data_IF_644774343993
#
_entry.id   IF_644774343993
#
_cell.length_a   1.000
_cell.length_b   1.000
_cell.length_c   1.000
_cell.angle_alpha   90.00
_cell.angle_beta   90.00
_cell.angle_gamma   90.00
#
_symmetry.space_group_name_H-M   'P 1'
#
loop_
_entity.id
_entity.type
_entity.pdbx_description
1 polymer ?
#
# COMPACT_ATOMS: atom_id res chain seq x y z
N UNK A 1 -8.96 23.46 17.42
CA UNK A 1 -8.78 23.39 16.20
C UNK A 1 -9.66 24.27 15.12
N UNK A 2 -8.05 24.57 14.34
CA UNK A 2 -8.84 26.06 13.67
C UNK A 2 -9.85 25.35 12.78
N UNK A 3 -10.51 26.09 11.86
CA UNK A 3 -11.90 26.65 11.37
C UNK A 3 -11.35 25.68 9.88
N UNK A 4 -11.47 24.55 9.37
CA UNK A 4 -11.20 24.33 7.91
C UNK A 4 -11.82 25.19 6.83
N UNK A 5 -10.97 25.47 5.53
CA UNK A 5 -11.13 26.30 4.59
C UNK A 5 -12.48 26.02 4.16
N UNK A 6 -12.99 26.65 3.24
CA UNK A 6 -14.17 26.46 2.27
C UNK A 6 -14.14 25.79 1.30
N UNK A 7 -13.37 25.08 0.90
CA UNK A 7 -12.82 24.59 -0.18
C UNK A 7 -12.17 22.86 0.14
N UNK A 8 -12.08 22.63 1.72
CA UNK A 8 -11.56 21.39 2.09
C UNK A 8 -12.42 20.26 1.48
N UNK A 9 -11.85 19.59 0.65
CA UNK A 9 -11.95 18.38 -0.14
C UNK A 9 -12.00 17.37 0.62
N UNK A 10 -11.83 17.06 1.18
CA UNK A 10 -11.15 15.61 2.61
C UNK A 10 -12.17 15.30 2.44
N UNK A 11 -13.27 15.59 2.94
CA UNK A 11 -15.26 15.04 3.74
C UNK A 11 -15.20 14.55 2.35
N UNK A 12 -15.41 14.86 1.04
CA UNK A 12 -15.90 14.28 0.08
C UNK A 12 -14.85 13.06 -0.68
N UNK A 13 -13.65 13.26 -0.27
CA UNK A 13 -12.72 12.08 -0.56
C UNK A 13 -12.76 10.87 -0.15
N UNK A 14 -12.92 11.54 1.27
CA UNK A 14 -12.90 10.38 2.31
C UNK A 14 -14.51 9.26 2.05
N UNK A 15 -15.72 10.06 1.17
CA UNK A 15 -16.29 9.04 0.87
C UNK A 15 -15.77 8.07 -0.35
N UNK A 16 -15.22 8.54 -1.16
CA UNK A 16 -14.29 7.32 -2.65
C UNK A 16 -13.59 6.86 -1.35
N UNK A 17 -12.92 6.89 -0.43
CA UNK A 17 -11.71 6.54 0.16
C UNK A 17 -12.84 5.05 0.57
N UNK A 18 -14.10 5.14 1.28
CA UNK A 18 -14.86 4.04 1.86
C UNK A 18 -15.23 3.72 0.82
N UNK A 19 -15.72 3.91 -0.29
CA UNK A 19 -16.21 2.95 -1.50
C UNK A 19 -15.08 1.73 -1.61
N UNK A 20 -13.99 2.30 -1.76
CA UNK A 20 -12.77 1.47 -1.73
C UNK A 20 -12.69 0.72 -0.94
N UNK A 21 -12.81 0.71 0.14
CA UNK A 21 -12.59 -0.31 1.69
C UNK A 21 -13.79 -1.51 1.18
N UNK A 22 -15.08 -0.91 0.41
CA UNK A 22 -16.32 -1.42 0.39
C UNK A 22 -15.73 -2.80 -1.04
N UNK A 23 -15.13 -1.87 -1.68
CA UNK A 23 -15.03 -2.67 -2.61
C UNK A 23 -13.58 -4.08 -2.64
N UNK A 24 -13.16 -3.79 -1.47
CA UNK A 24 -11.59 -4.31 -0.32
C UNK A 24 -12.61 -5.82 0.13
N UNK A 25 -13.65 -5.26 0.75
CA UNK A 25 -14.79 -5.96 1.13
C UNK A 25 -15.25 -7.28 0.56
N UNK A 26 -16.14 -6.62 -0.52
CA UNK A 26 -16.37 -7.51 -1.83
C UNK A 26 -15.42 -8.73 -2.37
N UNK A 27 -14.02 -7.80 -2.48
CA UNK A 27 -12.74 -8.64 -2.91
C UNK A 27 -12.57 -10.11 -2.32
N UNK A 28 -12.28 -9.74 -1.06
CA UNK A 28 -12.30 -10.37 0.15
C UNK A 28 -13.57 -11.95 0.20
N UNK A 29 -14.86 -11.76 -0.14
CA UNK A 29 -15.98 -12.39 -0.48
C UNK A 29 -15.97 -12.99 -1.47
N UNK A 30 -15.82 -12.10 -2.61
CA UNK A 30 -15.80 -13.17 -4.08
C UNK A 30 -15.58 -14.43 -3.92
N UNK A 31 -16.07 -15.33 -4.85
CA UNK A 31 -15.59 -16.61 -5.31
C UNK A 31 -14.46 -16.50 -6.76
N UNK A 32 -13.64 -17.15 -6.60
CA UNK A 32 -13.45 -17.59 -7.74
C UNK A 32 -13.79 -17.55 -9.14
N UNK A 33 -13.11 -16.60 -9.90
CA UNK A 33 -13.49 -16.58 -11.39
C UNK A 33 -14.49 -15.04 -11.52
N UNK A 34 -14.65 -14.50 -10.13
CA UNK A 34 -15.99 -13.33 -10.19
C UNK A 34 -14.86 -12.01 -10.38
N UNK A 35 -15.39 -11.09 -10.35
CA UNK A 35 -14.70 -9.69 -10.98
C UNK A 35 -15.66 -8.81 -10.31
N UNK A 36 -14.85 -7.67 -9.88
CA UNK A 36 -15.63 -6.67 -9.05
C UNK A 36 -15.08 -5.31 -9.73
N UNK A 37 -16.42 -4.40 -9.63
CA UNK A 37 -16.12 -3.24 -10.77
C UNK A 37 -16.49 -1.95 -9.38
N UNK A 38 -15.70 -0.57 -10.19
CA UNK A 38 -15.80 -0.23 -8.83
C UNK A 38 -15.97 1.39 -9.76
N UNK A 39 -16.98 2.30 -10.08
CA UNK A 39 -17.50 3.56 -10.74
C UNK A 39 -17.61 3.22 -11.95
N UNK A 40 -17.94 2.10 -12.54
CA UNK A 40 -18.14 1.40 -14.15
C UNK A 40 -19.54 1.39 -14.41
N UNK A 41 -20.54 0.61 -12.86
CA UNK A 41 -22.14 0.38 -12.96
C UNK A 41 -22.62 0.99 -11.98
N UNK A 42 -21.74 2.11 -11.03
CA UNK A 42 -22.44 2.65 -9.78
C UNK A 42 -21.26 2.64 -8.99
N UNK A 43 -21.02 2.51 -7.63
CA UNK A 43 -20.28 3.23 -7.08
C UNK A 43 -19.50 1.65 -6.60
N UNK A 44 -19.88 0.39 -6.13
CA UNK A 44 -19.25 -0.93 -6.63
C UNK A 44 -20.91 -1.97 -7.35
N UNK A 45 -19.60 -2.73 -7.65
CA UNK A 45 -20.30 -3.92 -8.44
C UNK A 45 -19.78 -5.26 -8.37
N UNK A 46 -20.18 -6.50 -8.40
CA UNK A 46 -19.64 -7.87 -8.15
C UNK A 46 -20.33 -8.50 -9.00
N UNK A 47 -20.92 -8.28 -10.54
CA UNK A 47 -21.51 -8.81 -11.77
C UNK A 47 -22.87 -9.53 -11.41
N UNK A 48 -23.62 -9.06 -10.10
CA UNK A 48 -25.09 -9.29 -10.17
C UNK A 48 -25.34 -8.28 -9.07
N UNK A 49 -25.21 -7.41 -7.95
CA UNK A 49 -25.53 -6.33 -6.92
C UNK A 49 -24.83 -5.61 -7.29
N UNK A 50 -25.36 -3.93 -7.18
CA UNK A 50 -25.25 -3.07 -7.07
C UNK A 50 -24.91 -2.60 -5.61
N UNK A 51 -23.58 -1.73 -5.40
CA UNK A 51 -23.87 -1.33 -3.84
C UNK A 51 -23.56 0.00 -4.30
N UNK A 52 -24.64 0.75 -3.77
CA UNK A 52 -24.43 2.13 -3.95
C UNK A 52 -24.54 2.85 -2.21
N UNK A 53 -22.89 3.45 -2.08
CA UNK A 53 -22.36 3.78 -1.24
C UNK A 53 -22.53 5.02 -0.59
N UNK A 54 -22.66 5.34 0.77
CA UNK A 54 -23.25 6.73 1.37
C UNK A 54 -22.46 6.83 2.28
N UNK A 55 -21.10 7.32 2.69
CA UNK A 55 -20.52 7.40 3.66
C UNK A 55 -20.88 8.69 4.37
N UNK A 56 -20.61 9.00 6.22
CA UNK A 56 -21.12 10.20 6.25
C UNK A 56 -19.93 10.13 7.62
N UNK A 57 -19.36 11.07 7.80
CA UNK A 57 -18.41 11.63 8.78
C UNK A 57 -18.97 11.48 10.06
N UNK A 58 -20.11 11.59 10.55
CA UNK A 58 -20.38 11.46 11.68
C UNK A 58 -21.86 10.66 11.90
N UNK A 59 -22.39 10.69 13.24
CA UNK A 59 -23.71 9.75 13.44
C UNK A 59 -25.19 10.55 12.69
N UNK A 60 -25.39 9.95 11.61
CA UNK A 60 -26.40 10.77 10.66
C UNK A 60 -27.89 9.61 10.30
N UNK A 61 -29.19 9.81 10.00
CA UNK A 61 -30.20 9.09 9.67
C UNK A 61 -30.45 9.45 8.79
N UNK A 62 -31.12 7.99 8.10
CA UNK A 62 -32.06 7.79 6.86
C UNK A 62 -33.27 8.02 6.84
N UNK A 63 -33.83 9.46 7.67
CA UNK A 63 -34.89 10.05 7.67
C UNK A 63 -35.62 9.96 6.68
N UNK A 64 -37.06 9.91 6.42
CA UNK A 64 -38.13 9.89 5.71
C UNK A 64 -37.57 10.89 4.11
N UNK A 65 -36.80 12.12 4.51
CA UNK A 65 -36.90 13.44 3.17
C UNK A 65 -34.78 13.09 3.22
N UNK A 66 -34.50 12.01 4.18
CA UNK A 66 -32.70 12.14 3.59
C UNK A 66 -32.51 11.85 1.90
N UNK A 67 -31.94 12.51 1.42
CA UNK A 67 -31.76 13.09 0.00
C UNK A 67 -30.92 12.47 -0.64
N UNK A 68 -29.78 11.42 0.09
CA UNK A 68 -29.23 10.64 -0.47
C UNK A 68 -30.01 9.47 -0.80
N UNK A 69 -31.38 8.94 -0.22
CA UNK A 69 -32.07 7.60 -0.79
C UNK A 69 -33.03 7.78 -1.95
N UNK A 70 -33.33 9.41 -2.28
CA UNK A 70 -34.12 9.93 -3.19
C UNK A 70 -33.24 10.30 -4.31
N UNK A 71 -32.06 10.78 -4.38
CA UNK A 71 -30.96 11.01 -5.63
C UNK A 71 -30.56 9.50 -5.70
N UNK A 72 -30.73 8.77 -5.14
CA UNK A 72 -30.24 7.04 -5.53
C UNK A 72 -31.41 6.32 -6.45
N UNK A 73 -32.30 6.33 -5.27
CA UNK A 73 -33.80 5.87 -6.25
C UNK A 73 -33.83 7.00 -7.63
N UNK A 74 -33.29 8.04 -8.02
CA UNK A 74 -34.38 8.40 -9.04
C UNK A 74 -32.88 7.91 -10.34
N UNK A 75 -31.52 8.17 -9.65
CA UNK A 75 -30.64 7.27 -10.50
C UNK A 75 -31.14 6.01 -11.31
N UNK A 76 -31.38 5.04 -10.46
CA UNK A 76 -32.09 3.61 -10.47
C UNK A 76 -32.94 3.90 -11.81
N UNK A 77 -34.48 4.58 -11.68
CA UNK A 77 -35.40 4.27 -12.24
C UNK A 77 -34.73 5.63 -13.82
N UNK A 78 -33.76 6.16 -13.85
CA UNK A 78 -32.96 6.92 -15.01
C UNK A 78 -32.09 6.42 -15.34
N UNK A 79 -31.27 5.01 -15.36
CA UNK A 79 -31.00 4.23 -16.13
C UNK A 79 -31.59 3.20 -16.47
N UNK A 80 -30.45 2.21 -17.67
CA UNK A 80 -30.82 1.17 -17.95
C UNK A 80 -30.07 -0.26 -16.91
N UNK A 81 -31.27 -0.73 -16.00
CA UNK A 81 -30.71 -1.28 -14.92
C UNK A 81 -31.19 -2.78 -15.30
N UNK A 82 -31.69 -3.14 -16.54
CA UNK A 82 -32.55 -4.42 -17.28
C UNK A 82 -31.66 -5.77 -16.53
N UNK A 83 -30.27 -5.68 -16.79
CA UNK A 83 -29.32 -6.77 -16.03
C UNK A 83 -29.03 -6.84 -14.70
N UNK A 84 -29.55 -5.55 -14.34
CA UNK A 84 -28.92 -6.49 -12.64
C UNK A 84 -30.53 -6.74 -11.88
N UNK A 85 -29.66 -7.53 -11.07
CA UNK A 85 -30.58 -8.49 -9.89
C UNK A 85 -30.15 -8.03 -9.14
N UNK A 86 -29.58 -6.87 -8.25
CA UNK A 86 -30.06 -6.69 -6.77
C UNK A 86 -29.31 -5.29 -6.88
N UNK A 87 -30.10 -4.20 -5.79
CA UNK A 87 -29.58 -3.12 -5.62
C UNK A 87 -29.59 -3.15 -3.93
N UNK A 88 -28.24 -2.32 -3.67
CA UNK A 88 -28.08 -1.98 -2.02
C UNK A 88 -27.40 -0.54 -2.08
N UNK A 89 -28.68 0.35 -1.36
CA UNK A 89 -28.04 0.81 -0.32
C UNK A 89 -27.28 0.63 0.64
N UNK A 90 -25.87 0.90 0.61
CA UNK A 90 -24.98 0.47 1.58
C UNK A 90 -24.41 2.01 2.56
N UNK A 91 -25.17 2.01 3.48
CA UNK A 91 -24.90 3.39 4.28
C UNK A 91 -24.40 3.44 6.23
N UNK A 92 -23.67 4.71 6.07
CA UNK A 92 -23.37 4.64 7.47
C UNK A 92 -24.35 5.15 8.65
N UNK A 93 -25.68 5.92 7.68
CA UNK A 93 -26.44 6.04 7.78
C UNK A 93 -27.68 4.71 9.04
N UNK A 94 -28.31 5.04 10.37
CA UNK A 94 -29.19 4.34 11.00
C UNK A 94 -30.35 4.80 10.68
N UNK A 95 -31.36 4.01 10.67
CA UNK A 95 -32.81 4.02 10.30
C UNK A 95 -33.01 4.25 11.20
N UNK A 96 -34.55 5.57 11.53
CA UNK A 96 -35.44 5.87 12.52
C UNK A 96 -36.69 5.31 12.68
N UNK A 97 -37.04 4.65 13.94
CA UNK A 97 -38.43 4.27 13.56
C UNK A 97 -39.30 5.14 12.90
N UNK A 98 -39.33 6.00 13.02
CA UNK A 98 -40.29 7.00 12.30
C UNK A 98 -40.15 7.10 10.77
N UNK A 99 -39.26 6.94 10.69
CA UNK A 99 -38.59 6.65 9.04
C UNK A 99 -39.75 6.05 8.05
N UNK A 100 -40.01 6.53 6.82
CA UNK A 100 -40.28 5.75 6.20
C UNK A 100 -39.87 4.11 5.42
N UNK A 101 -38.31 4.20 5.87
CA UNK A 101 -37.42 3.42 5.38
C UNK A 101 -37.52 1.92 6.60
N UNK A 102 -37.69 2.28 7.92
CA UNK A 102 -38.00 1.11 9.04
C UNK A 102 -39.02 0.43 8.53
N UNK A 103 -37.79 -0.91 8.65
CA UNK A 103 -38.57 -2.53 8.13
C UNK A 103 -38.46 -2.34 6.67
N UNK A 104 -37.54 -1.60 5.94
CA UNK A 104 -37.45 -1.52 4.59
C UNK A 104 -37.70 -2.74 3.95
N UNK A 105 -36.59 -3.62 4.11
CA UNK A 105 -35.71 -4.83 3.64
C UNK A 105 -37.37 -6.32 3.97
N UNK A 106 -38.13 -6.00 4.80
CA UNK A 106 -39.05 -6.72 5.20
C UNK A 106 -40.63 -6.52 4.29
N UNK A 107 -40.25 -5.57 3.86
CA UNK A 107 -41.90 -4.81 2.73
C UNK A 107 -42.17 -5.53 1.63
N UNK A 108 -43.26 -5.68 0.93
CA UNK A 108 -42.73 -6.07 -0.17
C UNK A 108 -43.25 -5.16 -1.07
N UNK A 109 -42.66 -5.52 -2.75
CA UNK A 109 -42.64 -4.08 -3.15
C UNK A 109 -43.99 -3.21 -3.81
N UNK A 110 -45.08 -3.52 -3.11
CA UNK A 110 -46.44 -3.09 -3.10
C UNK A 110 -46.32 -2.12 -1.68
N UNK A 111 -45.87 -2.43 -0.89
CA UNK A 111 -45.87 -1.77 0.41
C UNK A 111 -44.96 -0.90 0.52
N UNK A 112 -43.77 -0.81 -0.55
CA UNK A 112 -42.74 0.00 -0.57
C UNK A 112 -43.18 1.20 -1.31
N UNK A 113 -44.01 0.87 -2.48
CA UNK A 113 -44.45 1.90 -3.21
C UNK A 113 -45.74 2.62 -2.58
N UNK A 114 -46.68 2.19 -1.77
CA UNK A 114 -47.61 2.83 -1.01
C UNK A 114 -46.65 3.96 -0.42
N UNK A 115 -46.03 3.32 0.69
CA UNK A 115 -45.01 4.02 1.15
C UNK A 115 -44.62 5.43 0.60
N UNK A 116 -43.97 5.05 -0.64
CA UNK A 116 -43.06 6.44 -1.31
C UNK A 116 -44.12 6.95 -1.81
N UNK A 117 -45.44 6.52 -2.43
CA UNK A 117 -46.54 7.41 -2.93
C UNK A 117 -47.34 8.21 -2.20
N UNK A 118 -47.56 8.01 -0.78
CA UNK A 118 -47.95 8.69 0.24
C UNK A 118 -47.09 9.51 1.36
N UNK A 119 -45.84 9.27 0.76
CA UNK A 119 -44.68 10.49 1.60
C UNK A 119 -44.85 12.04 0.65
N UNK A 120 -44.55 12.85 1.69
CA UNK A 120 -45.04 14.32 1.07
C UNK A 120 -43.59 15.24 1.28
N UNK A 121 -42.77 15.35 0.14
CA UNK A 121 -41.07 15.68 -0.39
C UNK A 121 -40.99 17.17 0.36
N UNK A 122 -40.00 17.31 0.68
CA UNK A 122 -39.63 18.78 1.11
C UNK A 122 -38.89 19.10 0.22
N UNK A 123 -38.57 20.42 0.17
CA UNK A 123 -37.64 21.46 -0.76
C UNK A 123 -36.84 20.86 -1.39
N UNK A 124 -36.03 19.93 -0.31
CA UNK A 124 -34.48 19.34 -0.92
C UNK A 124 -34.64 17.94 -1.69
N UNK A 125 -35.49 17.62 -1.69
CA UNK A 125 -36.00 16.11 -1.98
C UNK A 125 -37.08 16.17 -3.38
N UNK A 126 -37.89 17.11 -3.35
CA UNK A 126 -38.60 17.44 -4.10
C UNK A 126 -39.01 17.12 -5.68
N UNK A 127 -37.39 17.62 -6.45
CA UNK A 127 -37.23 16.92 -7.51
C UNK A 127 -36.77 15.75 -8.43
N UNK A 128 -36.19 15.11 -6.90
CA UNK A 128 -36.04 14.12 -6.61
C UNK A 128 -37.43 12.90 -6.63
N UNK A 129 -38.21 13.32 -5.90
CA UNK A 129 -39.26 12.18 -5.76
C UNK A 129 -40.31 12.76 -7.04
N UNK A 130 -40.13 13.98 -7.35
CA UNK A 130 -41.05 13.83 -8.64
C UNK A 130 -40.75 13.10 -9.86
N UNK A 131 -39.10 12.86 -10.13
CA UNK A 131 -38.69 12.20 -10.91
C UNK A 131 -39.18 10.62 -10.82
N UNK A 132 -39.03 10.25 -9.60
CA UNK A 132 -39.00 8.91 -9.36
C UNK A 132 -40.59 8.61 -9.41
N UNK A 133 -41.46 9.34 -9.06
CA UNK A 133 -43.20 8.85 -8.66
C UNK A 133 -43.66 9.34 -10.25
N UNK A 134 -42.74 9.58 -11.14
CA UNK A 134 -43.62 10.03 -12.64
C UNK A 134 -43.38 8.43 -13.57
N UNK A 135 -42.13 7.60 -13.32
CA UNK A 135 -42.67 6.39 -13.71
C UNK A 135 -43.46 5.37 -13.45
N UNK A 136 -43.64 4.83 -14.53
CA UNK A 136 -44.82 3.64 -14.62
C UNK A 136 -44.74 2.75 -13.34
N UNK A 137 -46.11 2.70 -12.80
CA UNK A 137 -45.84 2.03 -11.23
C UNK A 137 -45.64 0.77 -11.66
N UNK A 138 -45.78 -0.32 -12.50
CA UNK A 138 -44.94 -1.78 -13.18
C UNK A 138 -43.52 -1.77 -12.87
N UNK A 139 -42.85 -0.18 -13.42
CA UNK A 139 -41.54 -0.28 -13.85
C UNK A 139 -40.81 0.05 -11.96
N UNK A 140 -41.41 1.17 -11.50
CA UNK A 140 -41.49 1.22 -10.54
C UNK A 140 -41.02 0.28 -9.27
N UNK A 141 -42.30 -0.89 -9.52
CA UNK A 141 -42.31 -1.92 -8.38
C UNK A 141 -41.23 -3.13 -8.52
N UNK A 142 -40.64 -3.20 -10.22
CA UNK A 142 -39.67 -4.01 -10.35
C UNK A 142 -38.18 -3.75 -9.72
N UNK A 143 -38.27 -2.00 -9.91
CA UNK A 143 -36.93 -1.37 -8.95
C UNK A 143 -36.84 -1.89 -7.84
N UNK A 144 -38.29 -1.37 -7.16
CA UNK A 144 -38.45 -1.85 -5.25
C UNK A 144 -38.22 -3.09 -4.50
N UNK A 145 -38.41 -3.72 -6.18
CA UNK A 145 -38.69 -5.84 -5.47
C UNK A 145 -36.90 -6.13 -5.41
N UNK A 146 -35.88 -5.09 -6.12
CA UNK A 146 -34.60 -5.32 -6.13
C UNK A 146 -33.94 -4.22 -5.02
N UNK A 147 -34.27 -3.69 -4.48
CA UNK A 147 -33.95 -2.43 -3.65
C UNK A 147 -34.00 -2.91 -2.40
N UNK A 148 -32.83 -3.11 -1.99
CA UNK A 148 -32.49 -3.47 -0.22
C UNK A 148 -31.68 -2.33 0.30
N UNK A 149 -31.73 -1.91 1.64
CA UNK A 149 -30.69 -0.76 2.64
C UNK A 149 -30.13 -1.72 3.88
N UNK A 150 -28.63 -1.68 3.51
CA UNK A 150 -28.06 -1.85 4.40
C UNK A 150 -27.74 -0.66 5.43
N UNK A 151 -28.24 -0.58 6.80
CA UNK A 151 -28.10 0.63 6.97
C UNK A 151 -27.07 0.55 8.05
N UNK A 152 -27.02 1.41 9.18
CA UNK A 152 -25.77 1.00 10.20
C UNK A 152 -24.11 0.52 10.03
N UNK A 153 -23.70 1.17 8.52
CA UNK A 153 -22.50 0.27 8.24
C UNK A 153 -21.13 0.90 9.56
N UNK A 154 -20.51 0.38 9.25
CA UNK A 154 -18.96 1.36 9.99
C UNK A 154 -18.53 1.85 9.31
N UNK A 155 -18.22 3.11 9.93
CA UNK A 155 -17.81 4.40 9.85
C UNK A 155 -16.72 3.76 8.64
N UNK A 156 -15.42 4.57 8.35
CA UNK A 156 -14.68 4.78 7.44
C UNK A 156 -13.17 4.24 8.30
N UNK A 157 -13.01 4.76 9.78
CA UNK A 157 -12.20 4.04 10.67
C UNK A 157 -12.19 2.59 11.29
N UNK A 158 -13.29 2.51 11.51
CA UNK A 158 -14.20 1.15 11.87
C UNK A 158 -13.94 0.14 10.81
N UNK A 159 -14.48 0.49 9.69
CA UNK A 159 -14.43 -0.35 8.20
C UNK A 159 -12.36 -1.02 7.87
N UNK A 160 -11.92 0.26 8.36
CA UNK A 160 -10.27 -0.06 8.31
C UNK A 160 -10.03 -1.21 9.13
N UNK A 161 -10.68 -1.00 10.12
CA UNK A 161 -9.62 -1.89 11.46
C UNK A 161 -10.93 -3.05 11.00
N UNK A 162 -12.02 -3.22 10.71
CA UNK A 162 -12.73 -4.86 10.18
C UNK A 162 -12.28 -5.47 9.25
N UNK A 163 -11.26 -4.73 8.12
CA UNK A 163 -10.67 -5.21 7.12
C UNK A 163 -9.25 -5.71 7.42
N UNK A 164 -8.72 -4.96 8.52
CA UNK A 164 -7.31 -5.35 8.89
C UNK A 164 -7.52 -6.73 9.36
N UNK A 165 -8.69 -6.82 10.20
CA UNK A 165 -8.76 -7.99 11.19
C UNK A 165 -9.73 -9.20 10.11
N UNK A 166 -9.69 -9.26 8.94
CA UNK A 166 -10.15 -9.93 8.48
C UNK A 166 -9.78 -11.87 8.49
N UNK A 167 -10.21 -12.72 8.03
CA UNK A 167 -9.77 -13.97 8.23
C UNK A 167 -9.26 -14.24 6.92
N UNK A 168 -9.91 -13.65 5.91
CA UNK A 168 -9.59 -13.84 4.60
C UNK A 168 -7.74 -14.25 4.09
N UNK A 169 -7.82 -15.21 3.05
CA UNK A 169 -6.98 -16.00 3.16
C UNK A 169 -5.44 -15.15 2.52
N UNK A 170 -5.71 -13.80 2.44
CA UNK A 170 -4.69 -12.91 1.84
C UNK A 170 -4.36 -12.48 2.95
N UNK A 171 -4.36 -12.08 4.31
CA UNK A 171 -4.33 -11.72 5.22
C UNK A 171 -4.20 -12.92 6.67
N UNK A 172 -4.51 -13.42 6.53
CA UNK A 172 -5.19 -14.37 7.33
C UNK A 172 -3.39 -14.85 7.81
N UNK A 173 -2.53 -15.21 7.12
CA UNK A 173 -1.79 -15.78 7.29
C UNK A 173 -0.31 -14.65 7.71
N UNK A 174 -0.91 -13.23 7.69
CA UNK A 174 -0.01 -12.00 7.78
C UNK A 174 0.23 -11.89 9.17
N UNK A 175 1.70 -12.08 10.17
CA UNK A 175 1.62 -11.60 11.12
C UNK A 175 0.50 -10.22 11.81
N UNK A 176 0.42 -10.09 12.96
CA UNK A 176 -0.28 -9.17 13.52
C UNK A 176 0.38 -7.74 12.89
N UNK A 177 1.84 -7.63 13.21
CA UNK A 177 2.82 -6.48 12.72
C UNK A 177 3.06 -6.07 11.51
N UNK A 178 2.22 -6.82 10.88
CA UNK A 178 2.30 -6.12 9.14
C UNK A 178 0.66 -6.41 8.46
N UNK A 179 0.02 -6.59 9.44
CA UNK A 179 -1.19 -6.37 8.70
C UNK A 179 -1.98 -5.29 8.58
N UNK A 180 -1.39 -3.76 8.67
CA UNK A 180 -2.05 -2.11 8.31
C UNK A 180 -0.78 -2.62 7.00
N UNK A 181 0.61 -2.98 6.68
CA UNK A 181 1.72 -3.01 5.67
C UNK A 181 0.86 -3.71 4.68
N UNK A 182 0.25 -5.13 4.82
CA UNK A 182 -0.86 -5.60 4.07
C UNK A 182 -1.59 -5.07 3.08
N UNK A 183 -2.56 -4.38 4.49
CA UNK A 183 -3.86 -3.77 3.75
C UNK A 183 -3.46 -2.64 3.11
N UNK A 184 -2.35 -1.74 3.14
CA UNK A 184 -1.73 -0.89 2.36
C UNK A 184 -1.57 -1.29 0.99
N UNK A 185 -0.60 -2.08 0.86
CA UNK A 185 -0.68 -2.89 0.06
C UNK A 185 -1.44 -2.98 -1.22
N UNK A 186 -2.79 -3.72 -0.15
CA UNK A 186 -4.04 -4.22 -0.98
C UNK A 186 -4.63 -2.95 -1.86
N UNK A 187 -4.79 -2.00 -0.93
CA UNK A 187 -5.51 -0.83 -0.95
C UNK A 187 -4.65 0.30 -2.32
N UNK A 188 -3.41 -0.11 -2.28
CA UNK A 188 -2.85 0.35 -3.61
C UNK A 188 -2.87 -0.52 -5.13
N UNK A 189 -3.40 -1.76 -4.65
CA UNK A 189 -3.37 -2.64 -5.77
C UNK A 189 -5.25 -2.77 -6.33
N UNK A 190 -5.55 -1.92 -5.54
CA UNK A 190 -7.16 -1.75 -6.44
C UNK A 190 -7.37 -0.36 -6.83
N UNK A 191 -6.35 0.44 -6.14
CA UNK A 191 -6.30 1.90 -6.78
C UNK A 191 -5.36 1.97 -8.36
N UNK A 192 -4.32 1.26 -8.75
CA UNK A 192 -3.52 0.62 -9.78
C UNK A 192 -3.88 0.06 -11.02
N UNK A 193 -5.35 -0.82 -10.66
CA UNK A 193 -6.46 -1.02 -11.95
C UNK A 193 -7.42 -0.04 -12.76
N UNK A 194 -7.44 1.18 -11.80
CA UNK A 194 -7.86 2.36 -12.76
C UNK A 194 -6.98 3.18 -13.10
N UNK A 195 -5.76 2.85 -12.67
CA UNK A 195 -4.39 4.05 -13.30
C UNK A 195 -4.50 2.82 -14.31
N UNK A 196 -4.47 2.13 -14.84
CA UNK A 196 -4.17 1.02 -15.68
C UNK A 196 -5.33 0.97 -16.93
N UNK A 197 -6.78 1.24 -16.50
CA UNK A 197 -7.70 1.38 -17.53
C UNK A 197 -8.44 2.85 -16.47
N UNK A 198 -8.44 3.88 -17.25
CA UNK A 198 -9.13 4.55 -17.39
C UNK A 198 -10.85 4.76 -17.31
N UNK A 199 -10.87 3.60 -18.17
CA UNK A 199 -12.77 2.78 -18.44
C UNK A 199 -13.02 2.22 -17.53
N UNK A 200 -12.33 1.13 -16.82
CA UNK A 200 -13.34 0.33 -16.62
C UNK A 200 -12.08 -0.20 -15.60
N UNK A 201 -12.75 0.26 -14.51
CA UNK A 201 -11.86 -0.12 -13.26
C UNK A 201 -12.27 -1.67 -12.50
N UNK A 202 -11.69 -2.73 -13.14
CA UNK A 202 -12.11 -3.77 -12.91
C UNK A 202 -11.30 -4.89 -11.76
N UNK A 203 -11.53 -5.80 -11.32
CA UNK A 203 -10.76 -6.44 -9.80
C UNK A 203 -10.99 -7.95 -11.06
N UNK A 204 -10.41 -8.43 -11.38
CA UNK A 204 -10.52 -10.11 -11.27
C UNK A 204 -10.04 -10.62 -10.21
N UNK A 205 -10.36 -11.35 -9.85
CA UNK A 205 -10.77 -12.13 -8.37
C UNK A 205 -9.35 -13.33 -8.06
N UNK A 206 -9.42 -13.90 -9.35
CA UNK A 206 -8.05 -15.00 -9.63
C UNK A 206 -6.44 -13.92 -9.65
N UNK A 207 -6.77 -12.95 -10.49
CA UNK A 207 -5.26 -12.06 -10.37
C UNK A 207 -5.20 -11.15 -9.11
N UNK A 208 -6.69 -10.71 -8.48
CA UNK A 208 -5.73 -10.26 -7.06
C UNK A 208 -5.63 -11.28 -5.99
N UNK A 209 -6.40 -12.39 -5.85
CA UNK A 209 -5.69 -13.69 -5.03
C UNK A 209 -4.58 -14.20 -5.43
N UNK A 210 -3.99 -13.90 -6.21
CA UNK A 210 -2.73 -14.33 -6.99
C UNK A 210 -1.57 -13.22 -6.42
N UNK A 211 -2.06 -12.01 -6.91
CA UNK A 211 -1.07 -11.08 -6.14
C UNK A 211 -1.02 -10.76 -4.93
N UNK A 212 -2.17 -11.34 -3.96
CA UNK A 212 -2.18 -10.92 -2.93
C UNK A 212 -1.04 -12.61 -2.09
N UNK A 213 -1.33 -13.18 -3.03
CA UNK A 213 -0.20 -14.22 -2.47
C UNK A 213 1.13 -14.14 -2.50
N UNK A 214 1.83 -13.64 -3.90
CA UNK A 214 2.83 -13.19 -4.07
C UNK A 214 3.48 -12.11 -3.43
N UNK A 215 2.69 -10.95 -3.04
CA UNK A 215 3.25 -9.95 -2.57
C UNK A 215 3.29 -9.94 -1.05
N UNK A 216 2.17 -10.46 -0.45
CA UNK A 216 2.23 -11.18 1.33
C UNK A 216 2.99 -11.63 1.51
N UNK A 217 3.12 -13.01 0.75
CA UNK A 217 4.26 -13.88 1.25
C UNK A 217 5.03 -13.34 2.39
N UNK A 218 6.37 -12.68 2.34
CA UNK A 218 7.13 -12.21 2.78
C UNK A 218 6.97 -11.76 4.44
N UNK A 219 5.47 -10.98 4.26
CA UNK A 219 5.13 -10.80 5.52
C UNK A 219 4.52 -11.72 6.26
N UNK A 220 4.61 -13.65 5.89
CA UNK A 220 4.01 -14.26 6.27
C UNK A 220 4.81 -15.47 7.45
N UNK A 221 6.18 -15.42 7.08
CA UNK A 221 7.32 -15.67 7.69
C UNK A 221 7.94 -15.61 9.21
N UNK A 222 8.76 -16.03 9.36
CA UNK A 222 9.32 -16.12 10.63
C UNK A 222 10.39 -14.65 11.06
N UNK A 223 10.78 -14.33 9.56
CA UNK A 223 11.23 -13.31 9.39
C UNK A 223 11.49 -12.03 8.86
N UNK A 224 11.99 -10.57 9.03
CA UNK A 224 11.37 -9.97 8.67
C UNK A 224 12.10 -9.52 7.26
N UNK A 225 10.47 -9.06 6.77
CA UNK A 225 10.86 -8.99 4.83
C UNK A 225 12.26 -7.97 4.32
N UNK A 226 12.70 -8.25 3.52
CA UNK A 226 13.93 -7.32 3.06
C UNK A 226 13.16 -6.23 2.74
N UNK A 227 13.44 -5.17 2.87
CA UNK A 227 12.32 -3.71 1.99
C UNK A 227 12.86 -3.55 0.09
N UNK A 228 12.15 -3.44 -0.61
CA UNK A 228 12.67 -2.99 -1.80
C UNK A 228 12.91 -1.34 -1.65
N UNK A 229 13.92 -0.86 -2.38
CA UNK A 229 14.03 0.21 -2.00
C UNK A 229 14.57 0.14 -3.97
N UNK A 230 13.81 1.05 -4.81
CA UNK A 230 14.60 0.86 -6.34
C UNK A 230 15.51 1.94 -6.28
N UNK A 231 16.28 1.77 -7.24
CA UNK A 231 17.90 2.48 -8.01
C UNK A 231 17.51 3.66 -8.17
N UNK A 232 18.17 4.59 -7.45
CA UNK A 232 17.86 6.27 -7.48
C UNK A 232 19.02 6.68 -8.57
N UNK A 233 18.85 7.04 -10.02
CA UNK A 233 19.77 8.29 -10.18
C UNK A 233 20.22 8.78 -9.90
N UNK A 234 21.19 9.07 -9.20
CA UNK A 234 21.83 10.21 -8.38
C UNK A 234 22.49 10.92 -8.72
N UNK A 235 22.13 12.54 -8.90
CA UNK A 235 23.05 13.65 -9.70
C UNK A 235 23.56 13.80 -8.60
N UNK A 236 24.00 13.42 -7.81
CA UNK A 236 24.60 14.03 -6.04
C UNK A 236 26.39 14.67 -6.36
N UNK A 237 26.37 15.68 -5.99
CA UNK A 237 27.71 16.31 -6.00
C UNK A 237 28.92 15.19 -4.85
N UNK A 238 29.27 15.00 -5.58
CA UNK A 238 30.12 13.61 -5.14
C UNK A 238 31.30 13.87 -4.36
N UNK A 239 31.09 15.31 -3.56
CA UNK A 239 32.46 15.96 -3.11
C UNK A 239 31.93 15.64 -1.11
N UNK A 240 31.39 15.37 -0.83
CA UNK A 240 30.93 14.66 0.90
C UNK A 240 31.18 13.45 1.51
N UNK A 241 31.10 12.28 0.77
CA UNK A 241 31.56 11.32 1.21
C UNK A 241 33.23 10.73 1.28
N UNK A 242 33.44 10.12 2.77
CA UNK A 242 35.12 9.71 2.47
C UNK A 242 35.27 8.50 1.98
N UNK A 243 34.12 7.62 1.53
CA UNK A 243 34.51 6.59 0.90
C UNK A 243 34.27 6.75 -0.55
N UNK A 244 33.44 8.05 -1.22
CA UNK A 244 34.06 8.46 -2.68
C UNK A 244 35.59 9.18 -2.73
N UNK A 245 35.39 9.87 -1.74
CA UNK A 245 36.92 10.22 -1.73
C UNK A 245 38.14 9.09 -1.90
N UNK A 246 38.06 8.25 -0.75
CA UNK A 246 38.93 6.68 -0.82
C UNK A 246 39.04 6.57 -2.23
N UNK A 247 37.58 6.04 -3.06
CA UNK A 247 37.43 5.32 -3.97
C UNK A 247 38.26 6.85 -5.55
N UNK A 248 38.24 7.66 -5.26
CA UNK A 248 39.27 8.53 -6.33
C UNK A 248 40.32 7.97 -5.62
N UNK A 249 40.94 8.05 -4.76
CA UNK A 249 42.25 8.35 -4.44
C UNK A 249 43.02 7.31 -4.74
N UNK A 250 42.23 5.83 -5.01
CA UNK A 250 42.88 4.62 -5.72
C UNK A 250 41.96 4.78 -6.94
N UNK A 251 42.22 5.56 -7.60
CA UNK A 251 41.47 5.65 -9.32
C UNK A 251 40.28 4.98 -9.42
N UNK A 252 39.01 4.31 -9.18
CA UNK A 252 38.28 4.08 -9.57
C UNK A 252 37.42 4.29 -10.42
N UNK A 253 36.81 3.63 -11.20
CA UNK A 253 36.39 4.47 -12.61
C UNK A 253 34.89 4.83 -12.11
N UNK A 254 34.16 6.42 -12.80
CA UNK A 254 33.22 6.74 -12.56
C UNK A 254 31.97 6.20 -12.04
N UNK A 255 31.90 4.96 -13.19
CA UNK A 255 30.84 4.21 -13.19
C UNK A 255 30.43 3.40 -11.64
N UNK A 256 31.55 3.32 -11.35
CA UNK A 256 31.90 2.28 -10.19
C UNK A 256 31.70 3.40 -8.93
N UNK A 257 31.74 4.39 -8.88
CA UNK A 257 31.51 5.36 -7.97
C UNK A 257 30.11 5.89 -7.51
N UNK A 258 29.33 5.67 -9.13
CA UNK A 258 27.92 5.74 -9.15
C UNK A 258 27.13 4.83 -8.34
N UNK A 259 27.81 3.63 -8.93
CA UNK A 259 27.06 2.59 -8.22
C UNK A 259 27.21 2.43 -6.68
N UNK A 260 28.72 2.47 -6.13
CA UNK A 260 28.47 2.78 -4.64
C UNK A 260 28.01 3.85 -3.97
N UNK A 261 27.43 4.72 -4.92
CA UNK A 261 26.76 5.83 -3.91
C UNK A 261 25.14 5.62 -3.64
N UNK A 262 24.90 5.27 -4.88
CA UNK A 262 23.02 4.46 -4.91
C UNK A 262 22.85 3.80 -3.91
N UNK A 263 24.11 2.41 -3.80
CA UNK A 263 24.20 0.74 -2.84
C UNK A 263 24.07 1.79 -1.61
N UNK A 264 24.98 2.64 -1.29
CA UNK A 264 25.25 3.65 0.03
C UNK A 264 23.39 3.33 0.39
N UNK A 265 23.28 4.35 -0.34
CA UNK A 265 21.70 5.78 0.15
C UNK A 265 20.80 4.64 0.17
N UNK A 266 20.35 3.40 -1.11
CA UNK A 266 19.84 2.03 -0.35
C UNK A 266 19.56 1.15 0.41
N UNK A 267 20.88 1.15 0.83
CA UNK A 267 21.61 0.82 2.54
C UNK A 267 21.01 1.43 3.43
N UNK A 268 21.36 2.64 3.42
CA UNK A 268 20.89 3.27 4.56
C UNK A 268 18.97 3.98 4.56
N UNK A 269 18.64 3.48 3.93
CA UNK A 269 17.26 3.83 3.77
C UNK A 269 16.94 2.43 4.40
N UNK A 270 17.20 1.03 3.90
CA UNK A 270 16.91 -0.31 4.33
C UNK A 270 17.27 0.14 5.75
N UNK A 271 18.18 0.20 6.44
CA UNK A 271 18.30 0.48 7.56
C UNK A 271 17.56 1.26 8.61
N UNK A 272 16.89 2.49 8.09
CA UNK A 272 16.12 3.16 9.12
C UNK A 272 14.66 2.46 8.89
N UNK A 273 14.10 1.88 7.88
CA UNK A 273 12.91 0.93 7.31
C UNK A 273 12.52 -0.36 8.34
N UNK A 274 14.25 -0.70 8.61
CA UNK A 274 14.87 -1.99 9.24
C UNK A 274 14.25 -1.65 11.02
N UNK A 275 14.99 -0.76 11.51
CA UNK A 275 15.06 0.22 12.66
C UNK A 275 13.33 0.59 13.03
N UNK A 276 12.59 0.38 12.30
CA UNK A 276 11.11 0.83 12.80
C UNK A 276 10.16 -0.71 12.98
N UNK A 277 10.95 -1.62 12.61
CA UNK A 277 10.79 -3.06 13.28
C UNK A 277 10.54 -3.21 14.89
N UNK A 278 11.34 -3.39 15.36
CA UNK A 278 11.99 -3.63 16.75
C UNK A 278 13.15 -3.15 16.84
N UNK A 279 13.05 -3.22 18.10
CA UNK A 279 14.62 -2.06 18.66
C UNK A 279 15.64 -3.12 19.36
N UNK A 280 15.65 -4.73 18.90
CA UNK A 280 16.55 -5.83 18.75
C UNK A 280 17.25 -5.24 17.29
N UNK A 281 16.52 -4.70 16.43
CA UNK A 281 17.18 -4.94 15.47
C UNK A 281 18.73 -4.58 15.17
N UNK A 282 18.63 -3.03 16.11
CA UNK A 282 19.78 -2.23 15.91
C UNK A 282 20.68 -3.48 16.23
N UNK A 283 20.70 -4.00 17.29
CA UNK A 283 21.88 -4.88 17.97
C UNK A 283 22.38 -6.08 16.69
N UNK A 284 21.23 -6.32 15.77
CA UNK A 284 21.91 -6.85 14.63
C UNK A 284 22.40 -6.93 13.51
N UNK A 285 22.19 -5.53 13.20
CA UNK A 285 22.48 -4.65 12.01
C UNK A 285 24.22 -4.12 12.59
N UNK A 286 24.34 -3.45 13.83
CA UNK A 286 25.62 -3.15 14.46
C UNK A 286 26.44 -4.37 14.51
N UNK A 287 25.79 -5.79 14.68
CA UNK A 287 26.74 -7.44 14.60
C UNK A 287 27.47 -7.31 13.28
N UNK A 288 26.21 -7.11 12.25
CA UNK A 288 26.52 -7.76 10.69
C UNK A 288 27.82 -6.21 10.13
N UNK A 289 27.32 -5.35 10.39
CA UNK A 289 28.10 -4.32 10.06
C UNK A 289 29.96 -4.55 10.59
N UNK A 290 29.75 -4.76 11.50
CA UNK A 290 31.14 -5.62 12.26
C UNK A 290 31.90 -7.43 11.70
N UNK A 291 31.00 -8.11 11.33
CA UNK A 291 30.93 -8.75 10.28
C UNK A 291 31.62 -8.75 9.20
N UNK A 292 31.11 -7.75 8.39
CA UNK A 292 32.07 -7.36 6.38
C UNK A 292 32.82 -6.71 7.20
N UNK A 293 33.33 -5.61 8.05
CA UNK A 293 34.29 -4.76 8.53
C UNK A 293 35.52 -5.94 8.76
N UNK A 294 35.08 -7.12 9.61
CA UNK A 294 36.16 -7.70 10.13
C UNK A 294 36.60 -8.57 8.41
N UNK A 295 35.65 -8.82 7.58
CA UNK A 295 35.79 -10.11 6.30
C UNK A 295 36.92 -9.16 5.64
N UNK A 296 36.53 -7.37 5.40
CA UNK A 296 37.51 -6.33 4.69
C UNK A 296 38.69 -6.42 5.27
N UNK A 297 38.82 -6.43 6.28
CA UNK A 297 40.21 -6.09 7.24
C UNK A 297 40.77 -7.89 7.09
N UNK A 298 40.39 -9.08 7.06
CA UNK A 298 41.31 -9.92 6.61
C UNK A 298 41.49 -10.10 4.96
N UNK A 299 40.90 -9.51 4.79
CA UNK A 299 41.48 -9.21 3.07
C UNK A 299 42.66 -8.05 2.54
N UNK A 300 42.58 -6.94 3.67
CA UNK A 300 43.20 -6.17 3.04
C UNK A 300 44.78 -6.66 4.34
N UNK A 301 45.05 -7.29 5.02
CA UNK A 301 45.92 -8.02 5.41
C UNK A 301 46.60 -8.97 4.50
N UNK A 302 45.61 -9.92 3.80
CA UNK A 302 46.24 -10.37 2.65
C UNK A 302 46.70 -9.84 1.88
N UNK A 303 46.26 -8.79 1.11
CA UNK A 303 46.81 -7.73 0.53
C UNK A 303 48.19 -7.29 0.67
N UNK A 304 48.19 -6.71 1.93
CA UNK A 304 49.54 -6.30 2.94
C UNK A 304 50.62 -7.21 2.31
N UNK A 305 50.22 -8.13 2.67
CA UNK A 305 51.45 -9.53 3.02
C UNK A 305 52.49 -9.38 2.62
N UNK A 306 52.91 -9.26 0.81
CA UNK A 306 53.94 -8.82 0.33
C UNK A 306 54.30 -7.63 -0.27
N UNK A 307 53.96 -6.25 0.61
CA UNK A 307 53.96 -4.71 0.39
C UNK A 307 55.54 -4.63 1.50
N UNK A 308 56.17 -3.68 1.29
CA UNK A 308 57.17 -3.70 2.23
C UNK A 308 57.26 -1.95 1.90
N UNK A 309 57.97 -1.21 2.99
CA UNK A 309 57.53 -0.13 3.99
C UNK A 309 58.16 1.00 2.56
N UNK A 310 59.13 0.81 1.94
CA UNK A 310 59.70 1.26 0.76
C UNK A 310 59.14 1.55 -0.71
N UNK A 311 57.70 0.21 -0.51
CA UNK A 311 56.54 0.46 -1.75
C UNK A 311 55.24 0.79 -1.49
N UNK A 312 55.45 1.88 0.00
CA UNK A 312 53.88 2.59 0.27
C UNK A 312 54.10 3.86 -1.26
N UNK A 313 53.27 4.04 -1.34
CA UNK A 313 52.14 5.03 -2.50
C UNK A 313 53.05 4.54 -3.66
N UNK A 314 53.36 3.64 -4.09
CA UNK A 314 53.77 2.94 -5.69
C UNK A 314 52.04 2.59 -6.23
N UNK A 315 53.36 2.37 -7.72
CA UNK A 315 51.99 1.89 -8.67
C UNK A 315 51.82 0.24 -8.10
N UNK A 316 52.56 -0.37 -7.16
CA UNK A 316 52.66 -2.10 -6.81
C UNK A 316 51.30 -1.77 -5.69
N UNK A 317 51.26 -0.76 -4.51
CA UNK A 317 50.34 -0.33 -3.43
C UNK A 317 49.05 0.15 -4.07
N UNK A 318 48.85 1.07 -5.46
CA UNK A 318 47.70 1.08 -5.77
C UNK A 318 47.17 0.18 -6.68
N UNK A 319 47.77 -0.82 -7.19
CA UNK A 319 47.17 -1.90 -7.43
C UNK A 319 46.67 -2.69 -6.74
N UNK A 320 47.34 -3.35 -5.48
CA UNK A 320 47.14 -3.98 -4.38
C UNK A 320 46.06 -3.20 -3.79
N UNK A 321 45.95 -2.03 -3.91
CA UNK A 321 44.21 -1.23 -3.25
C UNK A 321 42.95 -1.71 -4.23
N UNK A 322 43.39 -1.72 -5.47
CA UNK A 322 42.12 -1.71 -6.78
C UNK A 322 42.06 -3.18 -5.96
N UNK A 323 43.26 -4.03 -6.39
CA UNK A 323 42.48 -5.61 -6.26
C UNK A 323 41.53 -5.84 -4.54
N UNK A 324 41.91 -5.40 -3.42
CA UNK A 324 41.39 -5.23 -1.92
C UNK A 324 40.16 -4.78 -1.98
N UNK A 325 39.83 -3.25 -3.17
CA UNK A 325 38.30 -3.22 -3.56
C UNK A 325 37.73 -4.28 -4.02
N UNK A 326 37.73 -4.39 -4.96
CA UNK A 326 37.43 -5.59 -5.99
C UNK A 326 37.03 -7.03 -5.32
N UNK A 327 37.80 -7.46 -4.31
CA UNK A 327 37.93 -8.43 -3.50
C UNK A 327 36.86 -7.97 -2.11
N UNK A 328 36.61 -7.10 -1.48
CA UNK A 328 35.84 -6.48 -1.01
C UNK A 328 34.56 -6.52 -1.65
N UNK A 329 34.16 -6.07 -2.79
CA UNK A 329 32.84 -6.24 -3.44
C UNK A 329 32.20 -7.90 -3.92
N UNK A 330 33.58 -8.83 -3.80
CA UNK A 330 33.24 -10.05 -4.43
C UNK A 330 32.67 -11.02 -3.43
N UNK A 331 32.64 -10.46 -1.88
CA UNK A 331 32.45 -10.98 -0.96
C UNK A 331 31.81 -11.54 -0.50
N UNK A 332 31.09 -12.96 -0.02
CA UNK A 332 30.00 -14.08 -0.47
C UNK A 332 28.81 -12.70 0.48
N UNK A 333 27.58 -13.41 0.07
CA UNK A 333 26.87 -12.71 0.31
C UNK A 333 26.14 -13.01 1.97
N UNK A 334 26.51 -11.78 2.87
CA UNK A 334 26.06 -11.87 4.57
C UNK A 334 24.77 -11.75 4.77
N UNK A 335 23.86 -13.03 5.31
CA UNK A 335 22.29 -13.05 5.81
C UNK A 335 22.46 -12.19 7.17
N UNK A 336 21.25 -11.19 7.02
CA UNK A 336 21.14 -10.24 7.97
C UNK A 336 20.30 -11.36 9.25
N UNK A 337 20.87 -12.03 9.86
CA UNK A 337 20.24 -12.77 11.12
C UNK A 337 18.57 -12.01 11.08
N UNK A 338 17.92 -13.09 11.42
CA UNK A 338 15.90 -12.66 11.22
C UNK A 338 15.28 -12.07 10.38
N UNK A 339 16.36 -11.91 8.83
CA UNK A 339 15.51 -10.87 8.04
C UNK A 339 15.55 -12.13 6.60
N UNK A 340 14.65 -11.78 6.15
CA UNK A 340 15.02 -12.84 4.70
C UNK A 340 15.65 -12.22 3.27
N UNK A 341 16.20 -12.76 2.31
CA UNK A 341 16.97 -12.29 1.13
C UNK A 341 17.18 -11.42 1.44
N UNK A 342 18.33 -11.14 2.21
CA UNK A 342 18.87 -10.32 2.57
C UNK A 342 20.01 -9.46 0.65
N UNK A 343 19.56 -8.35 0.32
CA UNK A 343 20.12 -8.01 -1.32
C UNK A 343 21.74 -7.31 -1.19
N UNK A 344 22.23 -7.78 -2.26
CA UNK A 344 23.38 -7.83 -2.42
C UNK A 344 23.95 -6.18 -2.29
N UNK A 345 23.07 -5.25 -2.79
CA UNK A 345 23.22 -3.49 -2.99
C UNK A 345 23.43 -3.09 -1.62
N UNK A 346 22.56 -4.33 -0.28
CA UNK A 346 22.66 -3.35 0.54
C UNK A 346 24.34 -4.00 1.69
N UNK A 347 24.87 -4.96 1.37
CA UNK A 347 26.18 -5.82 1.65
C UNK A 347 27.31 -4.73 1.33
N UNK A 348 26.71 -4.41 -0.29
CA UNK A 348 28.42 -3.45 -0.51
C UNK A 348 27.73 -1.88 -0.58
N UNK A 349 26.48 -0.93 0.31
CA UNK A 349 26.59 0.07 0.50
C UNK A 349 26.92 -0.15 1.85
N UNK A 350 27.24 -1.11 2.89
CA UNK A 350 27.37 -1.50 4.00
C UNK A 350 29.29 -1.46 4.12
N UNK A 351 29.60 -2.18 3.11
CA UNK A 351 30.97 -2.06 2.46
C UNK A 351 31.15 -0.30 2.84
N UNK A 352 31.10 0.65 1.98
CA UNK A 352 31.11 1.92 1.82
C UNK A 352 30.61 2.66 2.67
N UNK A 353 29.36 2.02 4.02
CA UNK A 353 29.68 2.83 4.73
C UNK A 353 30.55 2.84 6.24
N UNK A 354 31.46 1.33 6.37
CA UNK A 354 32.59 1.05 6.66
C UNK A 354 33.50 2.36 6.87
N UNK A 355 33.73 2.81 5.38
CA UNK A 355 34.77 3.17 4.69
C UNK A 355 34.24 5.10 5.42
N UNK A 356 33.10 5.43 4.88
CA UNK A 356 32.63 6.39 5.38
C UNK A 356 32.68 7.22 7.42
N UNK A 357 32.31 5.74 7.57
CA UNK A 357 32.91 5.61 9.45
C UNK A 357 33.91 6.01 9.64
N UNK A 358 35.18 5.79 8.65
CA UNK A 358 36.35 6.42 9.33
C UNK A 358 37.16 4.86 9.72
N UNK A 359 36.46 3.53 9.91
CA UNK A 359 36.47 2.76 10.20
C UNK A 359 37.44 1.56 9.43
N UNK A 360 37.54 1.47 8.28
CA UNK A 360 38.34 1.25 7.01
C UNK A 360 38.72 2.03 5.82
N UNK A 361 40.21 1.80 5.16
CA UNK A 361 40.79 2.57 4.09
C UNK A 361 40.82 1.42 3.15
N UNK A 362 41.14 1.62 1.82
CA UNK A 362 41.48 0.30 0.89
C UNK A 362 42.94 0.73 0.57
N UNK A 363 43.54 1.80 0.92
CA UNK A 363 44.91 2.17 0.61
C UNK A 363 45.74 1.29 1.98
N UNK A 364 46.70 1.00 1.20
CA UNK A 364 47.93 0.04 2.42
C UNK A 364 48.78 1.05 3.27
N UNK A 365 48.23 1.58 4.10
CA UNK A 365 49.32 2.01 4.95
C UNK A 365 49.93 1.32 5.87
N UNK A 366 50.77 2.31 6.88
CA UNK A 366 52.13 1.63 7.32
C UNK A 366 51.67 0.67 8.38
N UNK A 367 50.53 1.19 9.55
CA UNK A 367 50.02 0.68 10.05
C UNK A 367 49.83 -1.16 10.00
N UNK A 368 49.66 -1.50 8.38
CA UNK A 368 49.01 -2.47 8.24
C UNK A 368 50.26 -3.67 7.72
N UNK A 369 51.73 -2.87 8.24
CA UNK A 369 52.49 -3.09 7.82
C UNK A 369 53.61 -4.03 8.72
N UNK A 370 52.64 -3.28 10.03
CA UNK A 370 53.51 -3.45 11.55
C UNK A 370 52.83 -5.23 12.33
#
# INVERSE_FOLDING_TARGET
>A
MPKPFSNNATPKYLGYVYQVLIAIEQCFQAKKNETIWLECYGDVYDGNTIKEVKHHCGKTNLTSNSEDFWKTLKNLVTEDISEINAFILHTTADIPDDSIFFGWNELSKTKKYDKLKKHTPVATIKSHYAAVIAKPKEELLSILEKLTIKSSQPNIEEKWQELKESRNPCLYSVKDNYKTDALHWIYGYIHDKAINDRYNWEIKINDFDSACKLALQPYTQDKIPFPHIEETKIDIDSKSFLFVEEMKSIELRKNSIEQAISDYFRSNETQIIFLNYQPIIAEILDKYDSSILREMKLLKNEHSLDTEIEELNTKKTLIAAKNLYSNCMKLPLNHIPQVNDTQKYYQDGRIHHNVNENRFVWRICEEDLL
#
